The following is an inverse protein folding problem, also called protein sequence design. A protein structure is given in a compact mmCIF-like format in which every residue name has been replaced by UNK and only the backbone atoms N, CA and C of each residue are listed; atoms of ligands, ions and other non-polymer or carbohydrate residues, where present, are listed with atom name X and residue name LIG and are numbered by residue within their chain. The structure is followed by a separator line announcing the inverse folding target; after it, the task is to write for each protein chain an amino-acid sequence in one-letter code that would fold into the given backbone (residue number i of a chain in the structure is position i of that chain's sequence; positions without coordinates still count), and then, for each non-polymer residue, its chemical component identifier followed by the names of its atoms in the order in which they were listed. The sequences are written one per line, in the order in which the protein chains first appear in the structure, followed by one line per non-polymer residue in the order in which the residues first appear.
data_IF_151663957799
#
_entry.id   IF_151663957799
#
_cell.length_a   1.000
_cell.length_b   1.000
_cell.length_c   1.000
_cell.angle_alpha   90.00
_cell.angle_beta   90.00
_cell.angle_gamma   90.00
#
_symmetry.space_group_name_H-M   'P 1'
#
loop_
_entity.id
_entity.type
_entity.pdbx_description
1 polymer ?
#
# COMPACT_ATOMS: atom_id res chain seq x y z
N UNK A 1 4.74 -9.21 -29.94
CA UNK A 1 5.08 -7.45 -29.81
C UNK A 1 3.20 -6.78 -29.63
N UNK A 2 3.12 -6.70 -28.30
CA UNK A 2 2.06 -6.79 -27.66
C UNK A 2 1.95 -5.33 -27.60
N UNK A 3 0.06 -4.95 -28.56
CA UNK A 3 -0.15 -3.16 -28.20
C UNK A 3 -0.32 -2.82 -26.74
N UNK A 4 0.66 -2.00 -26.42
CA UNK A 4 0.30 -0.59 -25.04
C UNK A 4 -0.76 -0.28 -25.53
N UNK A 5 -2.07 -0.87 -25.24
CA UNK A 5 -3.43 -0.41 -25.07
C UNK A 5 -3.16 1.17 -24.55
N UNK A 6 -3.36 2.01 -25.00
CA UNK A 6 -3.06 3.75 -24.29
C UNK A 6 -4.23 3.57 -23.56
N UNK A 7 -4.17 3.53 -22.26
CA UNK A 7 -4.48 3.86 -20.94
C UNK A 7 -5.31 4.81 -21.09
N UNK A 8 -6.68 4.56 -20.90
CA UNK A 8 -7.94 5.85 -21.15
C UNK A 8 -7.36 6.47 -19.69
N UNK A 9 -8.07 8.33 -20.24
CA UNK A 9 -8.40 9.17 -18.89
C UNK A 9 -8.87 8.39 -17.76
N UNK A 10 -10.47 8.13 -18.32
CA UNK A 10 -11.16 6.78 -17.58
C UNK A 10 -10.98 6.22 -16.76
N UNK A 11 -9.69 5.26 -17.23
CA UNK A 11 -8.92 3.84 -16.29
C UNK A 11 -8.34 4.87 -15.13
N UNK A 12 -7.73 5.67 -15.48
CA UNK A 12 -6.77 6.60 -14.27
C UNK A 12 -7.81 6.80 -12.98
N UNK A 13 -9.16 7.70 -14.04
CA UNK A 13 -9.66 7.99 -13.09
C UNK A 13 -10.91 6.83 -11.63
N UNK A 14 -10.98 5.64 -12.47
CA UNK A 14 -11.63 4.42 -12.12
C UNK A 14 -10.50 4.10 -10.71
N UNK A 15 -9.49 3.80 -11.45
CA UNK A 15 -8.48 3.82 -10.47
C UNK A 15 -8.37 4.20 -9.13
N UNK A 16 -7.97 5.74 -8.96
CA UNK A 16 -8.12 6.67 -8.17
C UNK A 16 -9.75 6.44 -7.13
N UNK A 17 -10.50 6.72 -7.94
CA UNK A 17 -11.67 6.36 -7.01
C UNK A 17 -11.80 4.88 -6.38
N UNK A 18 -11.20 3.97 -7.02
CA UNK A 18 -11.40 2.45 -6.30
C UNK A 18 -10.36 2.45 -4.82
N UNK A 19 -9.37 3.13 -5.07
CA UNK A 19 -7.81 3.40 -3.92
C UNK A 19 -9.33 4.23 -3.12
N UNK A 20 -9.51 5.16 -3.43
CA UNK A 20 -10.09 6.43 -2.23
C UNK A 20 -11.19 5.30 -1.91
N UNK A 21 -11.90 4.51 -2.22
CA UNK A 21 -13.27 3.93 -1.92
C UNK A 21 -12.16 3.08 -0.37
N UNK A 22 -11.39 2.16 -1.17
CA UNK A 22 -10.68 0.93 0.35
C UNK A 22 -10.11 2.43 1.37
N UNK A 23 -9.72 3.75 1.22
CA UNK A 23 -9.63 4.10 1.90
C UNK A 23 -10.41 5.38 2.87
N UNK A 24 -11.85 4.53 2.60
CA UNK A 24 -12.78 5.25 3.72
C UNK A 24 -12.74 4.85 4.60
N UNK A 25 -12.67 5.72 5.68
CA UNK A 25 -12.57 5.87 7.07
C UNK A 25 -13.15 4.17 7.66
N UNK A 26 -14.32 3.64 7.22
CA UNK A 26 -15.24 2.41 7.60
C UNK A 26 -14.06 1.33 6.86
N UNK A 27 -13.50 1.17 5.95
CA UNK A 27 -12.73 0.31 5.34
C UNK A 27 -11.11 0.35 6.18
N UNK A 28 -10.61 1.20 5.97
CA UNK A 28 -9.78 2.03 7.07
C UNK A 28 -9.41 1.29 8.16
N UNK A 29 -9.97 1.38 8.95
CA UNK A 29 -10.54 0.56 10.73
C UNK A 29 -10.41 -0.42 10.69
N UNK A 30 -10.83 -1.12 9.57
CA UNK A 30 -11.14 -2.80 9.47
C UNK A 30 -10.10 -3.02 9.12
N UNK A 31 -9.14 -2.89 7.91
CA UNK A 31 -7.49 -2.65 7.45
C UNK A 31 -6.80 -2.87 8.86
N UNK A 32 -7.05 -2.11 9.71
CA UNK A 32 -6.02 -1.65 11.24
C UNK A 32 -6.19 -2.77 12.24
N UNK A 33 -7.56 -3.18 11.95
CA UNK A 33 -7.55 -4.42 12.56
C UNK A 33 -7.05 -5.49 12.57
N UNK A 34 -7.08 -5.97 10.71
CA UNK A 34 -6.91 -7.23 10.56
C UNK A 34 -4.78 -6.94 10.49
N UNK A 35 -4.63 -5.85 11.02
CA UNK A 35 -3.14 -6.16 10.78
C UNK A 35 -2.42 -5.84 12.11
N UNK A 36 -3.46 -5.44 12.96
CA UNK A 36 -2.71 -5.27 14.64
C UNK A 36 -2.63 -6.90 14.77
N UNK A 37 -2.72 -7.47 14.68
CA UNK A 37 -2.25 -8.85 15.06
C UNK A 37 -0.91 -9.55 13.90
N UNK A 38 0.45 -9.43 14.46
CA UNK A 38 1.32 -9.61 13.85
C UNK A 38 1.67 -10.74 13.48
N UNK A 39 0.89 -12.06 13.98
CA UNK A 39 1.22 -13.34 12.63
C UNK A 39 -0.25 -13.85 12.25
N UNK A 40 -0.87 -13.23 11.98
CA UNK A 40 -2.36 -13.82 11.57
C UNK A 40 -3.17 -12.52 11.05
N UNK A 41 -3.32 -12.76 9.80
CA UNK A 41 -3.86 -11.97 8.50
C UNK A 41 -5.46 -12.54 8.91
N UNK A 42 -6.20 -11.43 9.45
CA UNK A 42 -7.73 -12.55 9.52
C UNK A 42 -8.17 -12.48 8.40
N UNK A 43 -8.43 -13.44 7.16
CA UNK A 43 -9.13 -13.20 6.21
C UNK A 43 -10.69 -13.29 6.31
N UNK A 44 -11.12 -13.49 7.17
CA UNK A 44 -12.59 -12.52 7.88
C UNK A 44 -12.78 -11.01 7.49
N UNK A 45 -11.57 -10.41 8.55
CA UNK A 45 -11.89 -8.98 8.47
C UNK A 45 -11.67 -8.25 7.05
N UNK A 46 -10.96 -8.82 6.20
CA UNK A 46 -10.67 -8.39 4.74
C UNK A 46 -12.07 -9.46 3.57
N UNK A 47 -12.55 -10.05 3.57
CA UNK A 47 -13.64 -10.89 3.93
C UNK A 47 -14.71 -9.10 4.08
N UNK A 48 -15.07 -9.32 5.15
CA UNK A 48 -16.09 -7.83 5.58
C UNK A 48 -15.64 -6.49 5.32
N UNK A 49 -14.12 -5.96 4.81
CA UNK A 49 -13.75 -5.13 4.00
C UNK A 49 -14.01 -5.24 2.60
N UNK A 50 -14.36 -6.22 1.67
CA UNK A 50 -14.67 -6.27 0.05
C UNK A 50 -15.88 -5.76 0.74
N UNK A 51 -16.96 -6.43 1.51
CA UNK A 51 -18.34 -6.53 1.47
C UNK A 51 -18.53 -4.56 1.73
N UNK A 52 -17.64 -3.92 2.13
CA UNK A 52 -17.80 -2.54 3.07
C UNK A 52 -17.89 -1.38 1.90
N UNK A 53 -16.89 -2.32 1.18
CA UNK A 53 -15.61 -1.30 -0.01
C UNK A 53 -16.69 -1.28 -1.42
N UNK A 54 -17.53 -2.44 -1.66
CA UNK A 54 -18.58 -2.89 -2.43
C UNK A 54 -19.95 -1.90 -2.11
N UNK A 55 -20.38 -1.62 -0.95
CA UNK A 55 -21.32 -0.88 -0.45
C UNK A 55 -21.18 0.93 -0.32
N UNK A 56 -19.72 1.03 -0.59
CA UNK A 56 -19.44 2.39 -0.57
C UNK A 56 -19.61 2.96 -2.25
N UNK A 57 -19.09 1.61 -3.02
CA UNK A 57 -19.30 2.23 -4.60
C UNK A 57 -20.49 1.92 -5.36
N UNK A 58 -21.36 1.89 -4.66
CA UNK A 58 -22.78 1.33 -4.56
C UNK A 58 -23.57 2.94 -4.61
N UNK A 59 -22.84 3.43 -3.37
CA UNK A 59 -23.28 4.83 -2.75
C UNK A 59 -23.02 5.98 -3.28
N UNK A 60 -22.21 5.62 -4.07
CA UNK A 60 -21.33 7.24 -4.63
C UNK A 60 -22.52 7.75 -5.96
N UNK A 61 -22.33 8.90 -6.00
CA UNK A 61 -23.15 9.30 -7.30
C UNK A 61 -22.78 9.84 -8.46
N UNK A 62 -21.78 8.13 -8.43
CA UNK A 62 -21.77 8.04 -10.00
C UNK A 62 -22.80 7.52 -11.21
N UNK A 63 -22.73 7.91 -12.63
CA UNK A 63 -23.60 7.15 -13.63
C UNK A 63 -22.77 5.31 -13.48
N UNK A 64 -23.92 4.48 -14.00
CA UNK A 64 -23.87 3.08 -13.62
C UNK A 64 -22.38 2.61 -14.25
N UNK A 65 -21.91 3.24 -15.32
CA UNK A 65 -21.08 2.93 -16.69
C UNK A 65 -19.80 3.19 -15.79
N UNK A 66 -19.55 4.25 -14.82
CA UNK A 66 -18.38 4.80 -14.55
C UNK A 66 -18.66 3.87 -13.38
N UNK A 67 -19.58 3.32 -12.18
CA UNK A 67 -19.77 2.50 -11.18
C UNK A 67 -19.20 1.02 -11.48
N UNK A 68 -19.40 0.58 -12.40
CA UNK A 68 -19.49 -0.80 -13.17
C UNK A 68 -17.47 -0.73 -13.39
N UNK A 69 -17.14 0.54 -14.01
CA UNK A 69 -15.55 0.45 -14.31
C UNK A 69 -14.56 0.51 -13.07
N UNK A 70 -15.27 1.51 -12.17
CA UNK A 70 -14.72 1.37 -10.99
C UNK A 70 -14.50 0.07 -10.73
N UNK A 71 -15.75 -0.70 -10.33
CA UNK A 71 -15.88 -2.16 -9.80
C UNK A 71 -14.64 -3.30 -10.66
N UNK A 72 -14.48 -3.22 -11.50
CA UNK A 72 -13.78 -3.87 -12.36
C UNK A 72 -12.25 -3.49 -11.77
N UNK A 73 -11.91 -2.50 -10.91
CA UNK A 73 -10.43 -1.97 -10.64
C UNK A 73 -10.33 -2.45 -8.75
N UNK A 74 -11.78 -2.21 -8.33
CA UNK A 74 -11.98 -3.02 -7.08
C UNK A 74 -11.02 -3.79 -6.34
N UNK A 75 -11.35 -4.89 -6.86
CA UNK A 75 -10.37 -6.78 -6.61
C UNK A 75 -9.05 -5.98 -6.58
N UNK A 76 -8.48 -5.84 -8.14
CA UNK A 76 -7.13 -5.66 -8.42
C UNK A 76 -6.43 -4.48 -7.11
N UNK A 77 -7.03 -3.35 -6.97
CA UNK A 77 -6.46 -2.41 -5.92
C UNK A 77 -6.69 -2.79 -4.80
N UNK A 78 -8.12 -3.74 -4.14
CA UNK A 78 -7.93 -4.56 -2.80
C UNK A 78 -6.51 -5.34 -2.76
N UNK A 79 -6.25 -6.83 -3.79
CA UNK A 79 -4.93 -7.49 -3.49
C UNK A 79 -4.31 -6.41 -3.36
N UNK A 80 -3.62 -5.63 -4.14
CA UNK A 80 -2.63 -5.28 -4.02
C UNK A 80 -2.14 -4.38 -2.84
N UNK A 81 -3.44 -3.87 -2.07
CA UNK A 81 -3.41 -3.35 -0.66
C UNK A 81 -2.78 -4.12 0.67
N UNK A 82 -3.65 -5.51 0.04
CA UNK A 82 -3.83 -6.51 1.21
C UNK A 82 -2.07 -7.11 0.87
N UNK A 83 -1.61 -7.30 -0.32
CA UNK A 83 -0.41 -8.20 -0.68
C UNK A 83 0.87 -7.13 -0.50
N UNK A 84 0.84 -5.20 -0.28
CA UNK A 84 1.37 -4.85 0.15
C UNK A 84 1.64 -4.50 1.95
N UNK A 85 -0.15 -4.55 2.25
CA UNK A 85 0.54 -4.69 3.86
C UNK A 85 0.96 -5.78 4.40
N UNK A 86 0.99 -7.49 3.68
CA UNK A 86 1.66 -8.64 4.45
C UNK A 86 3.43 -8.24 4.10
N UNK A 87 3.72 -7.66 3.07
CA UNK A 87 4.99 -7.84 2.59
C UNK A 87 6.17 -6.73 3.64
N UNK A 88 4.70 -6.03 3.99
CA UNK A 88 5.75 -4.92 4.91
C UNK A 88 4.79 -4.55 6.09
N UNK A 89 5.04 -6.26 6.73
CA UNK A 89 4.45 -5.96 8.47
C UNK A 89 5.25 -5.40 9.06
N UNK A 90 6.47 -5.12 9.05
CA UNK A 90 7.11 -4.84 9.94
C UNK A 90 7.20 -3.01 10.22
N UNK A 91 6.34 -2.29 8.95
CA UNK A 91 5.81 -0.93 8.98
C UNK A 91 4.97 -0.49 10.23
N UNK A 92 5.31 1.08 10.87
CA UNK A 92 4.56 1.02 11.76
C UNK A 92 3.73 2.03 11.38
N UNK A 93 3.67 2.20 10.17
CA UNK A 93 2.60 3.23 9.26
C UNK A 93 1.14 3.04 9.42
N UNK A 94 0.35 4.19 9.84
CA UNK A 94 -0.97 4.30 10.29
C UNK A 94 -1.67 3.62 8.27
N UNK A 95 -2.89 3.08 8.78
CA UNK A 95 -3.46 2.66 7.65
C UNK A 95 -4.31 3.93 6.67
N UNK A 96 -4.11 4.94 7.62
CA UNK A 96 -4.81 6.81 6.64
C UNK A 96 -3.77 7.19 6.49
N UNK A 97 -2.17 7.16 6.63
CA UNK A 97 -1.64 7.73 5.81
C UNK A 97 -1.18 7.08 4.88
N UNK A 98 -0.68 5.50 4.81
CA UNK A 98 -0.52 4.33 3.78
C UNK A 98 -1.48 4.85 2.70
N UNK A 99 -2.83 5.44 3.29
CA UNK A 99 -3.27 5.63 1.75
C UNK A 99 -2.80 6.80 0.59
N UNK A 100 -2.00 7.74 1.18
CA UNK A 100 -1.61 8.90 0.92
C UNK A 100 -0.14 8.29 0.21
N UNK A 101 0.68 7.64 0.43
CA UNK A 101 1.76 7.45 0.43
C UNK A 101 1.74 6.35 -0.97
N UNK A 102 0.84 5.31 -0.94
CA UNK A 102 0.48 4.38 -1.98
C UNK A 102 0.31 5.20 -3.35
N UNK A 103 1.30 4.91 -4.14
CA UNK A 103 1.36 5.75 -5.75
C UNK A 103 0.48 4.42 -6.29
N UNK A 104 -0.41 4.70 -7.39
CA UNK A 104 -0.67 3.75 -8.57
C UNK A 104 -0.62 3.78 -9.93
N UNK A 105 -0.20 2.84 -10.56
CA UNK A 105 0.38 2.91 -12.11
C UNK A 105 -1.62 2.95 -12.42
N UNK A 106 -1.47 3.76 -14.20
CA UNK A 106 -2.71 3.63 -14.82
C UNK A 106 -3.28 2.25 -14.74
N UNK A 107 -2.67 1.23 -14.51
CA UNK A 107 -3.52 -0.41 -14.44
C UNK A 107 -3.90 -0.72 -13.57
N UNK A 108 -4.03 0.01 -12.38
CA UNK A 108 -4.67 -0.02 -10.78
C UNK A 108 -3.89 -1.21 -9.85
N UNK A 109 -2.06 -1.22 -10.34
CA UNK A 109 -1.17 -1.72 -9.86
C UNK A 109 -0.46 -0.93 -8.84
N UNK A 110 0.43 -1.16 -7.45
CA UNK A 110 0.92 -0.37 -7.09
C UNK A 110 1.91 -0.24 -7.76
N UNK A 111 2.65 1.19 -7.98
CA UNK A 111 4.47 1.23 -8.21
C UNK A 111 4.95 1.11 -6.82
N UNK A 112 5.88 0.56 -6.66
CA UNK A 112 6.55 0.00 -5.93
C UNK A 112 7.50 0.80 -5.76
N UNK A 113 8.31 1.11 -6.68
CA UNK A 113 9.50 2.20 -6.45
C UNK A 113 9.15 3.30 -5.89
N UNK A 114 7.90 4.01 -6.74
CA UNK A 114 7.31 5.60 -5.89
C UNK A 114 6.70 5.36 -4.59
N UNK A 115 6.22 4.14 -4.42
CA UNK A 115 5.86 4.27 -2.71
C UNK A 115 6.38 3.84 -1.96
N UNK A 116 7.81 3.34 -1.97
CA UNK A 116 9.13 3.06 -1.37
C UNK A 116 9.27 4.15 -0.88
N UNK A 117 9.78 5.35 -2.21
CA UNK A 117 10.21 6.41 -1.86
C UNK A 117 9.49 7.29 -1.45
N UNK A 118 7.77 7.28 -1.47
CA UNK A 118 7.11 8.01 -0.44
C UNK A 118 7.26 7.63 0.83
N UNK A 119 7.10 6.54 1.07
CA UNK A 119 7.31 5.48 2.56
C UNK A 119 8.88 6.32 3.19
N UNK A 120 9.89 6.34 2.36
CA UNK A 120 11.06 6.78 3.51
C UNK A 120 10.88 8.22 3.77
N UNK A 121 10.17 9.06 2.59
CA UNK A 121 10.30 9.88 3.12
C UNK A 121 9.41 10.48 3.88
N UNK A 122 8.75 9.53 4.34
CA UNK A 122 7.50 9.60 5.92
C UNK A 122 8.14 8.89 7.10
N UNK A 123 8.01 7.74 7.07
CA UNK A 123 8.91 7.06 8.16
C UNK A 123 9.96 7.50 8.33
N UNK A 124 9.69 7.16 10.45
CA UNK A 124 10.99 8.03 10.93
C UNK A 124 11.87 7.15 11.43
N UNK A 125 11.28 5.70 11.23
CA UNK A 125 12.02 5.02 11.92
C UNK A 125 13.65 4.56 10.58
N UNK A 126 14.71 4.84 10.68
CA UNK A 126 15.39 4.65 9.86
C UNK A 126 15.88 3.17 9.66
N UNK A 127 15.86 2.20 10.55
CA UNK A 127 15.67 0.70 10.51
C UNK A 127 14.84 0.42 9.42
N UNK A 128 13.41 0.74 9.33
CA UNK A 128 12.23 0.61 8.56
C UNK A 128 12.51 0.67 7.05
N UNK A 129 12.88 2.08 7.11
CA UNK A 129 13.44 3.02 5.51
C UNK A 129 14.54 2.05 5.07
N UNK A 130 15.48 1.38 6.03
CA UNK A 130 16.70 0.81 5.27
C UNK A 130 16.23 -0.18 4.55
N UNK A 131 15.17 -0.95 5.51
CA UNK A 131 14.94 -2.45 5.16
C UNK A 131 13.95 -1.98 4.16
N UNK A 132 13.26 -0.86 3.84
CA UNK A 132 12.61 -0.53 2.33
C UNK A 132 13.11 -0.45 0.94
N UNK A 133 14.18 0.62 1.83
CA UNK A 133 15.19 0.74 0.59
C UNK A 133 16.10 -0.53 -0.09
N UNK A 134 16.58 -1.46 0.52
CA UNK A 134 16.64 -3.03 0.77
C UNK A 134 15.75 -3.45 -0.26
N UNK A 135 14.71 -3.91 0.22
CA UNK A 135 13.84 -4.70 -0.49
C UNK A 135 13.52 -3.99 -2.13
N UNK A 136 13.27 -3.01 -2.19
CA UNK A 136 13.19 -2.17 -3.96
C UNK A 136 14.53 -1.96 -4.16
N UNK A 137 15.66 -2.38 -3.88
CA UNK A 137 16.91 -1.98 -4.36
C UNK A 137 17.55 -0.48 -4.68
N UNK A 138 17.12 0.17 -3.73
CA UNK A 138 17.19 1.74 -3.78
C UNK A 138 18.66 2.09 -3.45
N UNK A 139 19.72 2.09 -4.35
CA UNK A 139 21.39 2.33 -3.62
C UNK A 139 21.23 3.29 -2.69
N UNK A 140 20.99 4.37 -3.81
CA UNK A 140 21.48 5.81 -3.28
C UNK A 140 21.18 6.26 -1.71
N UNK A 141 19.63 5.17 -1.12
CA UNK A 141 18.88 5.62 -0.35
C UNK A 141 19.97 4.33 1.09
N UNK A 142 19.63 3.65 0.21
CA UNK A 142 20.82 2.56 0.69
C UNK A 142 21.76 2.98 1.23
N UNK A 143 22.87 3.59 0.95
CA UNK A 143 24.09 4.18 1.30
C UNK A 143 23.82 5.75 2.12
N UNK A 144 22.90 6.31 2.05
CA UNK A 144 23.24 7.10 2.32
C UNK A 144 22.53 6.95 4.36
N UNK A 145 21.20 5.91 4.00
CA UNK A 145 20.88 5.49 5.42
C UNK A 145 21.58 4.43 5.99
N UNK A 146 22.43 3.55 5.73
CA UNK A 146 23.93 3.21 6.48
C UNK A 146 24.52 4.03 7.20
N UNK A 147 24.76 5.25 6.85
CA UNK A 147 26.08 6.35 7.08
C UNK A 147 25.35 6.83 8.26
N UNK A 148 23.99 6.94 8.22
CA UNK A 148 22.99 7.40 9.10
C UNK A 148 22.87 6.76 10.08
N UNK A 149 22.85 5.12 9.96
CA UNK A 149 22.86 3.91 11.13
C UNK A 149 23.92 4.06 11.84
N UNK A 150 25.28 3.95 11.48
CA UNK A 150 26.52 3.94 11.76
C UNK A 150 27.11 5.35 12.50
N UNK A 151 26.30 6.15 12.61
CA UNK A 151 26.48 7.21 13.25
C UNK A 151 25.90 7.31 14.37
N UNK A 152 24.65 6.28 14.61
CA UNK A 152 23.42 6.80 15.75
C UNK A 152 23.87 5.83 17.03
N UNK A 153 24.51 5.11 16.60
CA UNK A 153 25.48 3.95 17.27
C UNK A 153 24.19 3.20 17.72
N UNK A 154 23.08 2.66 17.30
CA UNK A 154 22.10 2.06 17.55
C UNK A 154 22.59 0.71 18.11
N UNK A 155 22.14 0.62 19.74
CA UNK A 155 22.61 -1.24 19.49
C UNK A 155 22.33 -1.93 19.01
N UNK A 156 23.32 -2.83 18.11
CA UNK A 156 23.07 -4.15 16.61
C UNK A 156 21.99 -4.96 17.72
N UNK A 157 20.85 -4.98 17.83
CA UNK A 157 19.78 -5.88 18.20
C UNK A 157 19.76 -7.04 17.09
N UNK A 158 20.39 -7.60 17.57
CA UNK A 158 20.93 -8.97 16.48
C UNK A 158 19.54 -9.81 16.16
N UNK A 159 18.53 -9.63 17.16
CA UNK A 159 17.04 -10.25 17.31
C UNK A 159 16.26 -9.99 15.93
N UNK A 160 16.46 -8.65 15.01
CA UNK A 160 15.99 -8.11 13.95
C UNK A 160 16.26 -8.38 13.03
N UNK A 161 17.32 -8.82 12.70
CA UNK A 161 18.12 -9.40 11.02
C UNK A 161 17.89 -10.69 10.84
N UNK A 162 16.86 -11.74 11.93
CA UNK A 162 16.88 -13.04 11.54
C UNK A 162 15.85 -12.90 10.34
N UNK A 163 15.60 -12.12 9.29
CA UNK A 163 14.82 -12.20 8.15
C UNK A 163 15.22 -11.80 6.94
N UNK A 164 16.39 -12.01 7.03
CA UNK A 164 17.09 -12.16 6.09
C UNK A 164 17.65 -13.21 5.24
#
# INVERSE_FOLDING_TARGET
MDSDAQITLTDRAAVVVAAAVWYHKNAVERIKKSTSCKRSFEQRYWMKTKIIVNKNIHSLPLPASCKQRVESFIVFVGEGIEQWIQDHYFLTINSSVLSSLLSWNPKGVIDCIATAKNIISHEKNLISCFRIACMYCLENYIFQLWDLLEQQNLPYDTDAMECF
#
